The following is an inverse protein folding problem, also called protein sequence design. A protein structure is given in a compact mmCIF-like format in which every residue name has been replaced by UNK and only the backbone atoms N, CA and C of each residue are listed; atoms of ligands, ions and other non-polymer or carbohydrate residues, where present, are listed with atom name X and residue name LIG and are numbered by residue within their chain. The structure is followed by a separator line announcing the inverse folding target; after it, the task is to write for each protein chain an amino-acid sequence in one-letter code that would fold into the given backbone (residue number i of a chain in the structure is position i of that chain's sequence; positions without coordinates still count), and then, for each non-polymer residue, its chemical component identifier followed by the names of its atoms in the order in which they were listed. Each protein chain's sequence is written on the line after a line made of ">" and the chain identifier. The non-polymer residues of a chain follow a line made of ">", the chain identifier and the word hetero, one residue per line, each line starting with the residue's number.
data_IF_941263865860
#
_entry.id   IF_941263865860
#
_cell.length_a   1.000
_cell.length_b   1.000
_cell.length_c   1.000
_cell.angle_alpha   90.00
_cell.angle_beta   90.00
_cell.angle_gamma   90.00
#
_symmetry.space_group_name_H-M   'P 1'
#
loop_
_entity.id
_entity.type
_entity.pdbx_description
1 polymer ?
#
# COMPACT_ATOMS: atom_id res chain seq x y z
N UNK A 1 -17.52 -23.87 -4.36
CA UNK A 1 -16.49 -23.41 -4.44
C UNK A 1 -16.27 -23.15 -6.08
N UNK A 2 -16.35 -22.35 -6.56
CA UNK A 2 -16.29 -21.84 -7.89
C UNK A 2 -14.52 -21.18 -7.87
N UNK A 3 -13.47 -21.86 -8.68
CA UNK A 3 -12.61 -21.06 -8.59
C UNK A 3 -12.79 -20.01 -10.68
N UNK A 4 -12.53 -18.84 -10.27
CA UNK A 4 -12.16 -18.29 -11.44
C UNK A 4 -11.05 -18.54 -11.98
N UNK A 5 -10.95 -19.16 -13.24
CA UNK A 5 -9.85 -19.41 -13.80
C UNK A 5 -9.23 -18.21 -14.91
N UNK A 6 -8.28 -17.84 -14.63
CA UNK A 6 -7.40 -16.94 -15.12
C UNK A 6 -6.85 -17.40 -16.31
N UNK A 7 -7.46 -17.52 -17.46
CA UNK A 7 -6.92 -18.17 -18.85
C UNK A 7 -5.84 -16.96 -19.04
N UNK A 8 -4.68 -17.94 -19.41
CA UNK A 8 -3.50 -17.70 -19.74
C UNK A 8 -3.66 -17.18 -21.32
N UNK A 9 -3.37 -16.02 -21.74
CA UNK A 9 -3.11 -15.56 -23.14
C UNK A 9 -1.42 -15.89 -23.63
N UNK A 10 -0.67 -16.22 -24.74
CA UNK A 10 0.17 -16.64 -24.78
C UNK A 10 1.27 -15.91 -25.58
N UNK A 11 2.85 -15.94 -25.51
CA UNK A 11 3.18 -15.28 -26.15
C UNK A 11 3.36 -13.73 -27.15
N UNK A 12 4.42 -12.89 -26.31
CA UNK A 12 5.03 -11.66 -27.85
C UNK A 12 6.44 -11.83 -27.12
N UNK A 13 7.23 -12.40 -28.31
CA UNK A 13 8.66 -11.84 -28.66
C UNK A 13 9.35 -11.24 -27.34
N UNK A 14 10.24 -11.70 -26.96
CA UNK A 14 11.67 -10.84 -25.66
C UNK A 14 12.47 -10.28 -26.64
N UNK A 15 12.40 -8.88 -27.18
CA UNK A 15 13.90 -8.10 -27.10
C UNK A 15 14.38 -7.67 -26.28
N UNK A 16 15.25 -8.00 -26.02
CA UNK A 16 16.62 -7.62 -25.29
C UNK A 16 17.31 -6.15 -25.71
N UNK A 17 16.86 -5.11 -24.89
CA UNK A 17 17.39 -3.82 -24.97
C UNK A 17 18.89 -3.97 -23.43
N UNK A 18 19.41 -3.29 -23.66
CA UNK A 18 20.34 -3.26 -22.73
C UNK A 18 20.29 -2.39 -21.88
N UNK A 19 20.05 -2.83 -20.33
CA UNK A 19 19.50 -1.93 -19.01
C UNK A 19 20.98 -0.96 -18.89
N UNK A 20 21.20 0.55 -19.15
CA UNK A 20 22.09 1.12 -18.89
C UNK A 20 21.31 1.85 -17.52
N UNK A 21 21.44 0.98 -16.21
CA UNK A 21 21.15 1.75 -14.84
C UNK A 21 22.60 2.68 -14.62
N UNK A 22 21.52 3.52 -14.70
CA UNK A 22 22.64 5.26 -13.79
C UNK A 22 21.66 4.59 -12.61
N UNK A 23 22.65 4.84 -11.31
CA UNK A 23 22.58 5.23 -10.29
C UNK A 23 21.90 6.36 -9.80
N UNK A 24 20.90 6.89 -9.38
CA UNK A 24 20.53 7.91 -9.54
C UNK A 24 20.91 8.02 -7.97
N UNK A 25 21.99 9.30 -7.29
CA UNK A 25 21.80 9.55 -6.10
C UNK A 25 20.31 10.23 -5.61
N UNK A 26 20.31 9.75 -4.54
CA UNK A 26 19.28 10.45 -3.56
C UNK A 26 19.11 11.83 -3.97
N UNK A 27 18.43 12.58 -4.56
CA UNK A 27 18.83 14.15 -4.67
C UNK A 27 17.45 14.57 -3.70
N UNK A 28 17.69 15.64 -3.00
CA UNK A 28 17.45 16.08 -1.97
C UNK A 28 16.03 17.06 -2.36
N UNK A 29 15.32 15.82 -2.68
CA UNK A 29 14.28 16.66 -3.48
C UNK A 29 12.90 15.36 -3.77
N UNK A 30 13.15 14.36 -2.83
CA UNK A 30 11.61 13.48 -2.87
C UNK A 30 10.26 13.89 -1.91
N UNK A 31 9.35 13.93 -1.97
CA UNK A 31 8.20 14.39 -1.74
C UNK A 31 8.02 13.25 -0.60
N UNK A 32 7.70 14.01 0.64
CA UNK A 32 7.48 13.15 2.02
C UNK A 32 6.43 12.88 2.22
N UNK A 33 5.77 13.94 1.25
CA UNK A 33 3.79 13.37 2.18
C UNK A 33 2.96 14.21 0.75
N UNK A 34 1.67 13.63 0.87
CA UNK A 34 0.58 14.75 0.44
C UNK A 34 0.08 15.50 1.18
N UNK A 35 -0.18 16.95 1.02
CA UNK A 35 -1.19 17.35 1.52
C UNK A 35 -1.90 18.07 0.88
N UNK A 36 -2.82 18.72 1.76
CA UNK A 36 -4.04 19.37 1.23
C UNK A 36 -4.13 21.03 1.72
N UNK A 37 -4.12 21.76 0.34
CA UNK A 37 -4.10 23.26 0.30
C UNK A 37 -6.04 23.61 1.20
N UNK A 38 -5.74 23.71 2.64
CA UNK A 38 -6.85 24.84 3.56
C UNK A 38 -7.24 25.86 2.67
N UNK A 39 -6.60 26.87 1.78
CA UNK A 39 -7.27 28.48 1.36
C UNK A 39 -6.61 28.23 0.08
N UNK A 40 -7.22 28.82 -0.72
CA UNK A 40 -6.44 29.72 -1.88
C UNK A 40 -5.43 30.58 -1.28
N UNK A 41 -4.26 30.71 -2.18
CA UNK A 41 -2.93 31.71 -1.70
C UNK A 41 -2.45 31.39 -2.66
N UNK A 42 -1.36 32.27 -2.38
CA UNK A 42 0.01 32.64 -3.64
C UNK A 42 1.52 31.70 -3.32
N UNK A 43 1.60 31.11 -3.92
CA UNK A 43 2.89 30.30 -4.33
C UNK A 43 4.24 30.98 -4.30
N UNK A 44 4.95 30.73 -3.27
CA UNK A 44 6.07 31.77 -3.25
C UNK A 44 7.58 30.76 -4.09
N UNK A 45 8.32 31.52 -4.51
CA UNK A 45 10.10 30.80 -5.16
C UNK A 45 10.71 30.61 -3.79
N UNK A 46 10.54 31.49 -2.92
CA UNK A 46 11.17 31.19 -1.34
C UNK A 46 10.68 30.96 -0.35
N UNK A 47 10.85 30.86 0.82
CA UNK A 47 9.98 30.86 2.10
C UNK A 47 9.96 32.22 2.43
N UNK A 48 9.66 33.03 1.80
CA UNK A 48 9.09 34.21 2.10
C UNK A 48 8.13 34.76 1.40
N UNK A 49 6.92 35.60 1.73
CA UNK A 49 6.12 36.61 1.30
C UNK A 49 6.60 37.64 0.42
N UNK A 50 7.89 38.44 0.68
CA UNK A 50 8.87 39.23 -0.29
C UNK A 50 9.25 38.15 -1.46
N UNK A 51 9.45 37.12 -1.41
CA UNK A 51 9.74 36.43 -2.66
C UNK A 51 8.93 36.52 -3.90
N UNK A 52 9.46 36.07 -4.97
CA UNK A 52 9.19 36.46 -6.44
C UNK A 52 8.06 35.26 -6.55
N UNK A 53 6.51 35.55 -6.13
CA UNK A 53 5.40 34.95 -6.76
C UNK A 53 5.30 33.78 -7.52
N UNK A 54 5.25 32.37 -7.56
CA UNK A 54 4.85 31.41 -8.98
C UNK A 54 3.76 31.63 -9.51
N UNK A 55 2.37 31.86 -8.61
CA UNK A 55 1.27 32.18 -9.37
C UNK A 55 0.42 31.63 -7.89
N UNK A 56 -0.83 31.07 -7.92
CA UNK A 56 -1.58 30.99 -7.08
C UNK A 56 -2.15 28.96 -6.98
N UNK A 57 -2.52 28.57 -5.98
CA UNK A 57 -2.98 27.58 -5.51
C UNK A 57 -4.31 27.26 -4.87
N UNK A 58 -5.11 26.43 -5.27
CA UNK A 58 -6.75 26.56 -4.82
C UNK A 58 -6.54 26.02 -3.81
N UNK A 59 -8.10 26.55 -2.74
CA UNK A 59 -8.33 25.47 -2.30
C UNK A 59 -8.36 24.37 -2.58
N UNK A 60 -8.30 23.28 -1.51
CA UNK A 60 -8.65 21.70 -1.80
C UNK A 60 -7.77 20.90 -2.80
N UNK A 61 -6.99 21.78 -3.50
CA UNK A 61 -5.97 21.42 -4.09
C UNK A 61 -4.91 20.33 -3.22
N UNK A 62 -4.56 19.29 -4.02
CA UNK A 62 -3.58 17.78 -3.31
C UNK A 62 -2.03 18.26 -3.90
N UNK A 63 -1.24 18.09 -3.24
CA UNK A 63 0.06 18.63 -3.47
C UNK A 63 1.00 18.17 -2.62
N UNK A 64 2.03 17.54 -3.32
CA UNK A 64 3.18 16.90 -2.71
C UNK A 64 4.15 17.81 -2.32
N UNK A 65 4.27 17.48 -0.71
CA UNK A 65 4.78 18.00 0.78
C UNK A 65 6.29 17.48 0.62
N UNK A 66 7.49 18.41 0.35
CA UNK A 66 8.68 17.95 -0.02
C UNK A 66 9.32 18.09 1.46
N UNK A 67 9.17 19.65 2.45
CA UNK A 67 9.54 19.73 3.17
C UNK A 67 8.33 20.67 4.36
N UNK A 68 8.00 19.97 5.47
CA UNK A 68 7.24 20.93 6.52
C UNK A 68 8.24 21.37 7.57
N UNK A 69 7.89 22.80 7.30
CA UNK A 69 8.61 23.43 8.25
C UNK A 69 7.17 24.18 9.03
N UNK A 70 8.10 25.02 10.72
CA UNK A 70 7.38 25.58 11.42
C UNK A 70 6.29 26.82 10.70
N UNK A 71 6.82 27.41 9.80
CA UNK A 71 5.78 28.74 8.81
C UNK A 71 5.78 28.41 7.49
N UNK A 72 6.53 27.95 6.78
CA UNK A 72 6.69 27.68 5.17
C UNK A 72 6.74 26.00 5.32
N UNK A 73 6.07 25.77 4.21
CA UNK A 73 6.02 24.08 3.71
C UNK A 73 6.48 24.33 1.79
N UNK A 74 7.56 23.47 1.73
CA UNK A 74 8.13 23.29 0.23
C UNK A 74 7.07 22.20 0.00
N UNK A 75 6.27 22.50 -1.49
CA UNK A 75 5.62 21.75 -1.92
C UNK A 75 5.23 21.83 -3.86
N UNK A 76 5.30 20.77 -3.89
CA UNK A 76 4.94 20.68 -5.58
C UNK A 76 4.20 22.09 -5.99
N UNK A 77 4.74 22.17 -7.21
CA UNK A 77 3.82 23.33 -7.85
C UNK A 77 4.73 23.64 -9.69
N UNK A 78 2.92 23.14 -10.55
CA UNK A 78 3.37 23.20 -11.74
C UNK A 78 4.83 21.85 -11.86
N UNK A 79 5.35 22.35 -12.60
CA UNK A 79 6.60 21.39 -13.27
C UNK A 79 7.85 21.51 -12.16
N UNK A 80 7.81 22.21 -11.09
CA UNK A 80 8.83 22.57 -10.01
C UNK A 80 8.00 22.67 -8.48
N UNK A 81 8.66 23.24 -7.32
CA UNK A 81 8.53 23.41 -6.38
C UNK A 81 8.49 25.10 -5.95
N UNK A 82 7.33 25.18 -5.18
CA UNK A 82 7.32 26.37 -4.56
C UNK A 82 7.18 26.20 -2.75
N UNK A 83 6.89 27.39 -2.11
CA UNK A 83 6.72 27.80 -0.93
C UNK A 83 5.27 28.10 -0.77
N UNK A 84 4.50 27.67 0.13
CA UNK A 84 3.38 28.09 1.06
C UNK A 84 3.45 28.33 2.62
N UNK A 85 2.38 29.00 3.27
CA UNK A 85 2.34 29.17 4.44
C UNK A 85 1.62 27.79 4.92
N UNK A 86 2.67 27.11 6.68
CA UNK A 86 2.44 25.76 6.52
C UNK A 86 1.01 26.01 7.75
N UNK A 87 0.37 26.89 7.88
CA UNK A 87 -0.63 27.06 8.85
C UNK A 87 -2.13 26.65 7.76
N UNK A 88 -1.68 26.69 6.43
CA UNK A 88 -2.83 26.34 5.33
C UNK A 88 -3.13 25.33 4.42
N UNK A 89 -1.65 24.36 4.95
CA UNK A 89 -1.01 22.49 4.34
C UNK A 89 -1.54 21.89 5.38
N UNK A 90 -2.55 21.48 5.27
CA UNK A 90 -3.60 19.93 5.99
C UNK A 90 -2.09 18.88 5.61
N UNK A 91 -1.64 18.46 6.51
CA UNK A 91 -0.96 16.96 6.19
C UNK A 91 -2.02 15.68 6.35
N UNK A 92 -2.13 14.96 5.00
CA UNK A 92 -3.18 14.33 4.64
C UNK A 92 -2.89 12.70 4.97
N UNK A 93 -1.41 13.05 4.31
CA UNK A 93 -1.00 11.49 4.14
C UNK A 93 0.54 11.24 4.31
N UNK A 94 1.31 10.45 4.45
CA UNK A 94 2.89 10.39 3.93
C UNK A 94 3.15 9.30 3.62
N UNK A 95 3.62 9.54 1.82
CA UNK A 95 4.49 8.52 1.03
C UNK A 95 4.33 7.54 1.64
N UNK A 96 4.35 6.77 0.59
CA UNK A 96 4.86 5.18 1.00
C UNK A 96 6.75 4.99 0.72
N UNK A 97 7.08 4.37 1.85
CA UNK A 97 8.48 4.34 1.77
C UNK A 97 9.04 3.55 0.58
N UNK A 98 8.27 2.89 0.22
CA UNK A 98 8.32 1.83 -1.19
C UNK A 98 8.50 2.37 -2.44
N UNK A 99 7.97 4.10 -2.13
CA UNK A 99 8.32 4.65 -3.46
C UNK A 99 9.56 5.62 -3.55
N UNK A 100 10.17 5.71 -2.92
CA UNK A 100 11.47 6.09 -2.40
C UNK A 100 12.70 5.44 -2.64
N UNK A 101 13.83 5.83 -2.77
CA UNK A 101 14.78 4.73 -2.23
C UNK A 101 15.39 3.98 -1.17
N UNK A 102 14.23 2.80 -0.72
CA UNK A 102 14.35 2.21 0.35
C UNK A 102 16.19 1.82 -0.12
N UNK A 103 16.91 1.96 1.06
CA UNK A 103 18.22 1.34 0.67
C UNK A 103 18.51 0.00 0.21
N UNK A 104 18.95 0.27 -1.40
CA UNK A 104 18.83 -1.07 -1.95
C UNK A 104 17.47 -1.29 -2.80
N UNK A 105 16.22 -0.50 -2.91
CA UNK A 105 14.81 -0.44 -3.32
C UNK A 105 14.30 0.23 -3.90
N UNK A 106 14.03 -0.61 -5.45
CA UNK A 106 13.22 0.55 -5.93
C UNK A 106 11.67 0.55 -6.18
N UNK A 107 10.44 0.95 -6.46
CA UNK A 107 9.31 0.76 -6.68
C UNK A 107 8.78 -0.38 -6.53
N UNK A 108 8.06 -0.94 -6.43
CA UNK A 108 7.23 -2.57 -6.93
C UNK A 108 7.19 -2.74 -8.18
N UNK A 109 7.63 -3.53 -8.28
CA UNK A 109 7.61 -3.59 -10.16
C UNK A 109 6.67 -4.81 -10.47
N UNK A 110 6.87 -5.82 -10.22
CA UNK A 110 5.98 -6.99 -10.37
C UNK A 110 5.03 -7.79 -8.76
N UNK A 111 4.40 -8.69 -9.47
CA UNK A 111 4.10 -9.68 -8.07
C UNK A 111 4.55 -11.23 -8.90
N UNK A 112 4.94 -11.87 -7.47
CA UNK A 112 5.34 -13.06 -7.74
C UNK A 112 4.25 -13.99 -7.01
N UNK A 113 3.59 -15.32 -8.09
CA UNK A 113 2.69 -16.14 -7.54
C UNK A 113 4.06 -17.54 -7.14
N UNK A 114 3.93 -18.19 -6.45
CA UNK A 114 4.75 -18.89 -5.68
C UNK A 114 4.07 -20.54 -6.26
N UNK A 115 5.41 -20.86 -7.21
CA UNK A 115 5.41 -22.32 -7.44
C UNK A 115 5.39 -23.28 -6.72
N UNK A 116 6.20 -23.45 -5.82
CA UNK A 116 6.91 -24.86 -4.86
C UNK A 116 6.90 -23.75 -3.59
N UNK A 117 6.35 -24.84 -2.58
CA UNK A 117 6.57 -24.12 -0.75
C UNK A 117 8.49 -23.92 -0.90
N UNK A 118 8.33 -23.21 -0.22
CA UNK A 118 10.00 -22.26 -0.27
C UNK A 118 10.22 -22.05 1.36
N UNK A 119 11.29 -21.57 1.60
CA UNK A 119 11.95 -20.94 2.53
C UNK A 119 12.51 -19.52 2.47
N UNK A 120 12.43 -18.94 3.12
CA UNK A 120 13.59 -17.76 3.27
C UNK A 120 14.02 -17.84 4.39
N UNK A 121 15.21 -16.37 5.20
CA UNK A 121 16.07 -16.34 6.49
C UNK A 121 15.93 -14.96 6.59
N UNK A 122 15.10 -13.99 7.33
CA UNK A 122 15.29 -12.76 7.16
C UNK A 122 16.83 -12.43 7.89
N UNK A 123 17.43 -11.53 7.78
CA UNK A 123 18.49 -11.13 8.44
C UNK A 123 17.99 -11.16 10.25
N UNK A 124 18.96 -11.34 11.15
CA UNK A 124 18.62 -11.44 12.55
C UNK A 124 17.23 -12.50 12.75
N UNK A 125 16.73 -12.97 11.97
CA UNK A 125 15.84 -14.20 12.36
C UNK A 125 16.47 -15.52 12.54
N UNK A 126 16.04 -16.17 13.56
CA UNK A 126 16.63 -17.53 14.10
C UNK A 126 15.94 -18.90 13.22
N UNK A 127 15.40 -18.60 12.42
CA UNK A 127 14.46 -19.53 11.94
C UNK A 127 14.00 -19.19 10.57
N UNK A 128 13.83 -19.87 9.65
CA UNK A 128 13.63 -19.82 8.45
C UNK A 128 11.57 -19.49 8.31
N UNK A 129 11.06 -18.51 7.38
CA UNK A 129 9.85 -18.56 7.14
C UNK A 129 9.44 -19.54 5.90
N UNK A 130 8.77 -20.17 6.01
CA UNK A 130 7.98 -20.51 4.91
C UNK A 130 7.11 -19.85 4.35
N UNK A 131 6.95 -20.25 2.97
CA UNK A 131 5.95 -19.65 1.64
C UNK A 131 5.19 -20.96 1.20
N UNK A 132 3.94 -20.79 1.63
CA UNK A 132 3.42 -22.16 0.62
C UNK A 132 3.52 -21.90 -0.68
N UNK A 133 3.43 -22.72 -1.41
CA UNK A 133 2.96 -22.49 -3.11
C UNK A 133 1.52 -22.32 -2.90
N UNK A 134 1.55 -21.37 -4.23
CA UNK A 134 -0.24 -20.41 -4.61
C UNK A 134 0.00 -19.27 -3.63
N UNK A 135 0.98 -18.81 -2.84
CA UNK A 135 0.87 -17.50 -2.13
C UNK A 135 1.37 -16.62 -3.15
N UNK A 136 1.03 -15.63 -3.41
CA UNK A 136 1.48 -14.29 -4.27
C UNK A 136 2.54 -13.31 -2.64
N UNK A 137 3.36 -13.00 -3.75
CA UNK A 137 4.30 -11.52 -3.00
C UNK A 137 4.83 -10.64 -4.31
N UNK A 138 4.36 -9.59 -3.40
CA UNK A 138 4.84 -8.19 -4.25
C UNK A 138 6.51 -7.70 -3.90
N UNK A 139 6.94 -7.72 -5.37
CA UNK A 139 8.04 -7.38 -5.97
C UNK A 139 8.54 -6.79 -5.99
N UNK A 140 9.94 -5.58 -5.52
CA UNK A 140 10.34 -4.85 -5.85
C UNK A 140 11.31 -4.28 -6.79
N UNK A 141 12.58 -5.21 -6.29
CA UNK A 141 13.67 -5.48 -7.64
C UNK A 141 13.78 -6.91 -7.82
N UNK A 142 14.40 -7.08 -9.12
CA UNK A 142 15.03 -8.42 -9.50
C UNK A 142 16.53 -7.96 -9.94
N UNK A 143 17.28 -8.99 -9.52
CA UNK A 143 18.82 -9.19 -9.37
C UNK A 143 19.59 -10.10 -9.07
N UNK A 144 20.15 -10.22 -10.22
CA UNK A 144 21.13 -11.91 -9.85
C UNK A 144 20.16 -12.93 -9.48
N UNK A 145 19.14 -13.13 -10.66
CA UNK A 145 18.37 -14.09 -10.12
C UNK A 145 17.09 -14.28 -8.82
N UNK A 146 17.57 -12.89 -8.38
CA UNK A 146 15.93 -13.16 -7.09
C UNK A 146 15.46 -11.98 -7.07
N UNK A 147 13.69 -12.57 -6.76
CA UNK A 147 13.66 -11.25 -6.42
C UNK A 147 13.19 -10.81 -4.75
N UNK A 148 13.49 -9.90 -4.86
CA UNK A 148 13.55 -8.99 -3.60
C UNK A 148 12.25 -8.09 -3.22
N UNK A 149 11.80 -8.89 -1.67
CA UNK A 149 10.36 -7.64 -1.33
C UNK A 149 10.63 -7.54 -0.10
N UNK A 150 9.78 -6.81 0.74
CA UNK A 150 9.34 -6.32 2.05
C UNK A 150 9.17 -7.30 2.85
N UNK A 151 9.83 -7.80 4.26
CA UNK A 151 9.20 -8.57 5.16
C UNK A 151 8.84 -7.41 6.36
N UNK A 152 8.10 -7.49 6.95
CA UNK A 152 7.81 -6.75 8.03
C UNK A 152 8.64 -5.46 8.46
N UNK A 153 9.07 -5.24 9.22
CA UNK A 153 9.58 -3.89 9.62
C UNK A 153 11.11 -3.63 9.45
N UNK A 154 12.12 -4.82 8.75
CA UNK A 154 12.63 -5.13 7.98
C UNK A 154 13.16 -4.32 6.87
N UNK A 155 14.30 -3.21 7.43
CA UNK A 155 15.37 -2.51 6.49
C UNK A 155 15.67 -3.18 5.00
N UNK A 156 16.50 -3.80 5.52
CA UNK A 156 16.92 -5.11 4.17
C UNK A 156 15.43 -5.72 3.64
N UNK A 157 15.53 -6.29 2.74
CA UNK A 157 14.88 -7.04 1.81
C UNK A 157 15.20 -8.51 1.68
N UNK A 158 14.52 -9.26 2.02
CA UNK A 158 14.34 -10.81 1.99
C UNK A 158 14.32 -11.05 0.66
N UNK A 159 14.64 -12.13 -0.37
CA UNK A 159 14.14 -12.67 -1.29
C UNK A 159 14.37 -13.95 -1.85
N UNK A 160 13.73 -14.41 -2.63
CA UNK A 160 13.78 -15.82 -2.91
C UNK A 160 14.35 -15.95 -4.53
N UNK A 161 14.68 -16.92 -5.06
CA UNK A 161 14.99 -17.45 -6.78
C UNK A 161 13.84 -16.95 -7.58
N UNK A 162 14.35 -16.40 -8.77
CA UNK A 162 13.10 -16.10 -9.39
C UNK A 162 12.38 -17.66 -10.40
N UNK A 163 13.39 -18.48 -10.44
CA UNK A 163 12.59 -20.10 -10.83
C UNK A 163 11.94 -20.69 -9.42
N UNK A 164 11.15 -20.26 -8.41
CA UNK A 164 10.46 -20.44 -7.74
C UNK A 164 9.56 -19.93 -8.11
N UNK A 165 9.23 -18.31 -8.76
CA UNK A 165 8.00 -17.39 -8.83
C UNK A 165 7.54 -17.80 -10.44
N UNK A 166 6.54 -17.27 -10.74
CA UNK A 166 5.68 -16.89 -11.87
C UNK A 166 5.20 -15.74 -11.57
N UNK A 167 6.26 -14.54 -12.38
CA UNK A 167 6.19 -13.16 -12.18
C UNK A 167 4.61 -12.42 -13.24
N UNK A 168 4.53 -11.62 -12.77
CA UNK A 168 3.02 -10.68 -13.52
C UNK A 168 3.73 -9.52 -12.95
N UNK A 169 4.13 -8.84 -13.96
CA UNK A 169 4.47 -7.02 -14.06
C UNK A 169 3.20 -6.34 -14.07
N UNK A 170 3.33 -4.85 -13.28
CA UNK A 170 2.21 -4.29 -12.72
C UNK A 170 2.24 -3.15 -14.00
N UNK A 171 1.20 -2.69 -14.63
CA UNK A 171 0.96 -1.62 -15.99
C UNK A 171 0.38 -0.73 -15.48
N UNK A 172 1.09 0.31 -15.73
CA UNK A 172 1.10 1.80 -15.61
C UNK A 172 -0.53 2.08 -15.48
N UNK A 173 -0.89 2.89 -14.75
CA UNK A 173 -2.68 3.43 -14.57
C UNK A 173 -2.61 4.01 -15.80
N UNK A 174 -1.81 4.86 -16.53
CA UNK A 174 -2.73 5.62 -17.73
C UNK A 174 -2.58 5.07 -18.94
N UNK A 175 -1.94 3.83 -19.05
CA UNK A 175 -1.72 2.70 -20.42
C UNK A 175 -2.53 1.65 -19.79
N UNK A 176 -3.40 1.48 -18.66
CA UNK A 176 -4.08 -0.03 -18.50
C UNK A 176 -5.33 0.04 -19.33
N UNK A 177 -5.47 -1.34 -19.41
CA UNK A 177 -6.40 -1.86 -20.10
C UNK A 177 -7.71 -2.58 -19.39
N UNK A 178 -8.63 -2.78 -19.72
CA UNK A 178 -9.88 -3.87 -18.70
C UNK A 178 -9.63 -4.78 -18.15
N UNK A 179 -9.27 -5.49 -17.24
CA UNK A 179 -8.35 -6.92 -16.71
C UNK A 179 -6.81 -6.69 -16.16
N UNK A 180 -6.53 -5.24 -16.66
CA UNK A 180 -4.72 -5.43 -16.47
C UNK A 180 -4.64 -4.87 -14.70
N UNK A 181 -3.61 -5.97 -14.30
CA UNK A 181 -3.58 -5.60 -12.76
C UNK A 181 -2.34 -4.46 -12.87
N UNK A 182 -2.83 -3.38 -11.80
CA UNK A 182 -2.27 -1.85 -11.98
C UNK A 182 -1.08 -2.15 -10.32
N UNK A 183 -1.59 -2.42 -9.55
CA UNK A 183 -1.02 -3.13 -7.85
C UNK A 183 -1.40 -4.02 -7.38
N UNK A 184 0.15 -4.52 -6.72
CA UNK A 184 -0.09 -5.40 -5.56
C UNK A 184 0.51 -4.99 -4.51
N UNK A 185 0.06 -5.20 -3.27
CA UNK A 185 0.44 -5.44 -2.22
C UNK A 185 0.59 -6.36 -0.93
N UNK A 186 1.75 -7.17 -0.60
CA UNK A 186 1.82 -8.05 0.37
C UNK A 186 2.10 -7.73 1.84
N UNK A 187 1.52 -8.17 2.52
CA UNK A 187 1.91 -8.29 4.33
C UNK A 187 1.77 -9.81 4.55
N UNK A 188 2.33 -9.84 5.96
CA UNK A 188 2.76 -11.30 6.35
C UNK A 188 2.18 -11.20 7.89
N UNK A 189 1.60 -12.53 8.18
CA UNK A 189 1.06 -12.74 9.60
C UNK A 189 1.48 -14.02 10.03
N UNK A 190 1.61 -13.84 11.40
CA UNK A 190 1.51 -15.37 12.21
C UNK A 190 0.21 -16.49 12.02
N UNK A 191 0.59 -17.83 11.69
CA UNK A 191 -0.64 -18.63 11.49
C UNK A 191 -0.21 -19.46 13.13
N UNK A 192 0.31 -19.63 13.75
CA UNK A 192 1.11 -20.15 14.63
C UNK A 192 -0.50 -20.45 15.69
N UNK A 193 -0.87 -21.33 16.09
CA UNK A 193 -2.09 -21.75 16.99
C UNK A 193 -1.59 -21.47 18.65
N UNK A 194 -0.59 -21.43 18.55
CA UNK A 194 0.60 -21.54 20.68
C UNK A 194 0.38 -20.02 20.69
N UNK A 195 0.07 -19.15 19.83
CA UNK A 195 -0.64 -17.59 20.35
C UNK A 195 -2.15 -17.87 20.84
N UNK A 196 -2.41 -17.59 22.29
CA UNK A 196 -4.08 -17.16 22.45
C UNK A 196 -4.61 -16.04 21.36
N UNK A 197 -5.72 -16.54 21.06
CA UNK A 197 -6.44 -15.49 20.02
C UNK A 197 -5.75 -15.57 18.72
N UNK A 198 -4.60 -16.07 18.50
CA UNK A 198 -4.41 -15.95 16.93
C UNK A 198 -5.00 -16.64 16.34
N UNK A 199 -5.93 -17.51 16.23
CA UNK A 199 -6.59 -18.35 15.51
C UNK A 199 -7.64 -17.01 14.97
N UNK A 200 -8.56 -16.47 16.11
CA UNK A 200 -9.18 -15.39 15.92
C UNK A 200 -9.29 -14.40 15.27
N UNK A 201 -7.49 -14.16 15.10
CA UNK A 201 -6.94 -13.33 13.97
C UNK A 201 -7.17 -13.78 12.94
N UNK A 202 -6.12 -14.60 12.42
CA UNK A 202 -6.55 -15.40 11.56
C UNK A 202 -7.85 -15.16 10.62
N UNK A 203 -8.66 -15.84 10.92
CA UNK A 203 -9.89 -16.03 10.87
C UNK A 203 -10.56 -14.47 10.73
N UNK A 204 -10.34 -13.91 11.10
CA UNK A 204 -10.66 -11.96 11.11
C UNK A 204 -10.14 -11.79 9.63
N UNK A 205 -9.02 -11.91 9.10
CA UNK A 205 -8.10 -12.03 8.38
C UNK A 205 -8.86 -12.16 7.20
N UNK A 206 -8.83 -13.27 7.23
CA UNK A 206 -9.56 -14.36 5.92
C UNK A 206 -11.15 -13.81 5.47
N UNK A 207 -11.64 -13.24 6.57
CA UNK A 207 -13.28 -12.44 7.22
C UNK A 207 -13.16 -11.77 6.15
N UNK A 208 -12.45 -10.80 6.18
CA UNK A 208 -12.30 -9.43 6.09
C UNK A 208 -11.79 -9.34 4.79
N UNK A 209 -10.54 -10.33 3.75
CA UNK A 209 -10.11 -10.42 3.00
C UNK A 209 -10.69 -10.84 1.81
N UNK A 210 -11.93 -11.88 2.31
CA UNK A 210 -12.95 -12.36 1.85
C UNK A 210 -14.11 -11.22 1.28
N UNK A 211 -14.31 -10.16 1.88
CA UNK A 211 -15.46 -9.62 2.02
C UNK A 211 -15.15 -8.44 0.98
N UNK A 212 -13.79 -8.01 1.14
CA UNK A 212 -13.07 -7.10 0.03
C UNK A 212 -12.92 -8.09 -1.40
N UNK A 213 -12.97 -8.70 -1.49
CA UNK A 213 -12.70 -9.56 -2.44
C UNK A 213 -13.80 -9.18 -3.22
N UNK A 214 -13.43 -8.75 -4.83
CA UNK A 214 -14.63 -8.93 -6.02
C UNK A 214 -15.44 -6.78 -6.02
N UNK A 215 -14.99 -6.51 -4.99
CA UNK A 215 -15.06 -4.79 -4.82
C UNK A 215 -14.61 -3.90 -5.69
N UNK A 216 -16.06 -3.43 -6.48
CA UNK A 216 -15.70 -2.42 -7.35
C UNK A 216 -15.76 -0.54 -7.03
N UNK A 217 -14.80 -0.17 -7.53
CA UNK A 217 -14.56 1.31 -6.64
C UNK A 217 -14.99 2.18 -8.03
N UNK A 218 -16.00 2.65 -8.63
CA UNK A 218 -16.09 3.70 -9.86
C UNK A 218 -15.13 4.69 -9.90
N UNK A 219 -14.91 4.82 -10.86
CA UNK A 219 -14.38 6.23 -11.48
C UNK A 219 -15.17 7.36 -10.55
N UNK A 220 -14.17 7.96 -9.61
CA UNK A 220 -14.73 9.43 -9.34
C UNK A 220 -15.56 9.48 -7.70
N UNK A 221 -16.05 7.90 -7.80
CA UNK A 221 -16.36 7.27 -6.43
C UNK A 221 -15.62 7.09 -5.23
N UNK A 222 -16.18 7.20 -3.71
CA UNK A 222 -15.42 6.74 -2.43
C UNK A 222 -15.69 5.34 -1.79
N UNK A 223 -14.38 4.62 -1.59
CA UNK A 223 -14.32 3.49 -0.96
C UNK A 223 -14.40 4.03 1.02
N UNK A 224 -15.00 3.25 1.49
CA UNK A 224 -15.13 3.11 3.14
C UNK A 224 -15.08 1.28 3.57
N UNK A 225 -14.10 1.32 4.17
CA UNK A 225 -13.71 -0.15 4.39
C UNK A 225 -14.33 -0.48 5.54
N UNK A 226 -15.17 0.76 6.18
CA UNK A 226 -15.59 -0.11 6.88
C UNK A 226 -17.27 -0.31 6.72
N UNK A 227 -17.90 0.48 5.52
CA UNK A 227 -18.94 0.20 4.88
C UNK A 227 -19.10 -1.10 4.47
N UNK A 228 -17.92 -2.60 4.07
CA UNK A 228 -17.52 -3.26 3.70
C UNK A 228 -17.57 -4.28 4.94
N UNK A 229 -16.75 -3.99 5.36
CA UNK A 229 -16.19 -4.77 6.63
C UNK A 229 -17.00 -4.63 8.04
N UNK A 230 -17.42 -3.63 8.56
CA UNK A 230 -18.10 -3.52 9.68
C UNK A 230 -19.27 -3.95 9.84
N UNK A 231 -19.45 -3.54 10.83
CA UNK A 231 -19.24 -3.07 12.12
C UNK A 231 -18.53 -4.68 12.82
N UNK A 232 -17.53 -4.48 13.82
CA UNK A 232 -16.61 -5.46 13.80
C UNK A 232 -16.76 -6.38 15.31
N UNK A 233 -17.89 -6.76 14.92
CA UNK A 233 -19.13 -7.21 15.86
C UNK A 233 -18.81 -9.28 15.71
N UNK A 234 -19.46 -9.77 17.03
CA UNK A 234 -19.83 -10.92 17.34
C UNK A 234 -20.93 -11.83 15.92
N UNK A 235 -21.86 -10.94 16.13
CA UNK A 235 -22.88 -10.73 15.16
C UNK A 235 -23.06 -10.70 13.51
N UNK A 236 -21.69 -9.94 13.43
CA UNK A 236 -20.87 -9.93 12.14
C UNK A 236 -19.90 -10.92 11.68
N UNK A 237 -20.04 -12.30 12.67
CA UNK A 237 -19.13 -13.09 12.12
C UNK A 237 -17.81 -12.90 12.55
N UNK A 238 -16.98 -11.84 13.22
CA UNK A 238 -15.89 -11.57 13.78
C UNK A 238 -15.92 -12.50 14.95
N UNK A 239 -14.35 -13.05 15.27
CA UNK A 239 -14.20 -13.90 16.55
C UNK A 239 -13.34 -13.10 17.35
N UNK A 240 -12.86 -12.96 18.39
CA UNK A 240 -12.42 -12.58 19.67
C UNK A 240 -11.04 -12.63 19.10
N UNK A 241 -9.82 -11.92 19.26
CA UNK A 241 -8.49 -11.73 18.78
C UNK A 241 -7.79 -10.75 19.20
N UNK A 242 -6.53 -10.55 19.50
CA UNK A 242 -5.94 -9.53 20.06
C UNK A 242 -5.73 -8.29 19.53
N UNK A 243 -6.16 -7.30 20.13
CA UNK A 243 -6.32 -5.80 19.86
C UNK A 243 -5.30 -5.06 20.41
N UNK A 244 -5.26 -4.14 19.39
CA UNK A 244 -4.17 -2.65 20.32
C UNK A 244 -4.83 -1.48 20.92
N UNK A 245 -6.28 -1.75 21.35
CA UNK A 245 -6.85 -1.03 22.55
C UNK A 245 -7.45 -1.02 23.55
N UNK A 246 -7.09 0.10 24.57
CA UNK A 246 -7.62 -0.34 25.78
C UNK A 246 -7.24 -1.05 26.91
N UNK A 247 -7.74 -1.32 27.89
CA UNK A 247 -7.43 -2.01 28.75
C UNK A 247 -7.72 -3.68 28.23
N UNK A 248 -8.50 -4.02 27.14
CA UNK A 248 -8.75 -5.02 26.90
C UNK A 248 -7.63 -5.55 25.81
N UNK A 249 -7.27 -6.84 26.13
CA UNK A 249 -6.50 -7.36 25.22
C UNK A 249 -6.70 -7.99 23.63
N UNK A 250 -8.00 -8.47 24.11
CA UNK A 250 -8.98 -8.85 23.09
C UNK A 250 -10.29 -8.40 23.13
N UNK A 251 -10.48 -8.08 21.58
CA UNK A 251 -11.81 -7.38 21.10
C UNK A 251 -12.19 -8.63 19.54
N UNK A 252 -13.52 -7.83 19.28
CA UNK A 252 -13.79 -8.53 17.87
C UNK A 252 -12.60 -8.10 16.93
N UNK A 253 -12.96 -8.43 15.59
CA UNK A 253 -11.71 -7.84 14.48
C UNK A 253 -10.37 -7.15 14.75
N UNK A 254 -10.02 -7.93 15.60
CA UNK A 254 -8.62 -8.11 15.67
C UNK A 254 -7.51 -8.51 14.33
N UNK A 255 -7.18 -8.31 14.25
CA UNK A 255 -6.09 -8.67 12.83
C UNK A 255 -6.45 -7.50 11.33
N UNK A 256 -7.89 -7.58 11.41
CA UNK A 256 -8.81 -6.71 10.31
C UNK A 256 -7.73 -5.07 9.90
N UNK A 257 -7.24 -4.20 10.80
CA UNK A 257 -5.85 -3.52 10.70
C UNK A 257 -4.88 -3.79 9.41
N UNK A 258 -4.63 -5.24 9.80
CA UNK A 258 -3.82 -5.32 9.01
C UNK A 258 -3.88 -5.50 7.15
N UNK A 259 -5.40 -6.12 7.01
CA UNK A 259 -5.83 -6.33 5.86
C UNK A 259 -6.10 -4.95 5.29
N UNK A 260 -6.89 -3.24 5.89
CA UNK A 260 -7.05 -2.37 5.91
C UNK A 260 -5.30 -2.00 5.38
N UNK A 261 -4.63 -1.70 6.32
CA UNK A 261 -2.85 -1.32 6.30
C UNK A 261 -2.56 -1.98 4.48
N UNK A 262 -3.04 -3.14 4.39
CA UNK A 262 -2.80 -3.19 2.89
C UNK A 262 -3.45 -3.26 1.59
N UNK A 263 -4.59 -2.69 2.00
CA UNK A 263 -5.17 -1.82 0.80
C UNK A 263 -4.39 -0.60 0.78
N UNK A 264 -3.84 0.05 1.87
CA UNK A 264 -4.18 1.53 2.48
C UNK A 264 -2.08 1.63 1.13
N UNK A 265 -1.63 0.42 1.43
CA UNK A 265 -0.46 0.55 0.94
C UNK A 265 -0.68 0.10 -0.81
N UNK A 266 -1.54 -0.02 -1.17
CA UNK A 266 -1.96 -0.12 -3.00
C UNK A 266 -2.34 1.18 -2.96
N UNK A 267 -2.96 1.80 -2.92
CA UNK A 267 -4.04 3.04 -2.90
C UNK A 267 -2.85 4.18 -2.40
N UNK A 268 -1.83 4.07 -2.23
CA UNK A 268 -0.61 5.02 -2.14
C UNK A 268 0.02 4.83 -3.59
N UNK A 269 -0.12 3.66 -4.32
CA UNK A 269 0.95 3.58 -5.73
C UNK A 269 -0.36 4.15 -6.82
N UNK A 270 -1.32 4.55 -6.72
CA UNK A 270 -2.44 4.72 -7.84
C UNK A 270 -2.94 6.04 -7.17
N UNK A 271 -3.33 6.66 -8.76
CA UNK A 271 -3.93 8.05 -8.43
C UNK A 271 -5.34 8.00 -7.51
N UNK A 272 -5.37 8.41 -6.62
CA UNK A 272 -6.58 8.53 -5.49
C UNK A 272 -6.38 9.52 -4.60
N UNK A 273 -7.86 9.87 -3.96
CA UNK A 273 -7.40 10.95 -2.70
C UNK A 273 -8.15 9.89 -1.77
N UNK A 274 -7.05 10.18 -0.34
CA UNK A 274 -7.15 9.69 0.72
C UNK A 274 -8.51 10.76 1.84
N UNK A 275 -9.57 10.19 1.68
CA UNK A 275 -10.18 11.15 2.54
C UNK A 275 -10.53 10.93 3.93
N UNK A 276 -10.37 9.46 4.56
CA UNK A 276 -10.02 9.41 5.86
C UNK A 276 -9.33 8.38 6.20
N UNK A 277 -7.72 8.73 7.28
CA UNK A 277 -7.02 7.40 7.56
C UNK A 277 -6.33 7.91 8.85
N UNK A 278 -6.48 7.00 9.62
CA UNK A 278 -5.44 6.71 10.67
C UNK A 278 -4.69 6.02 11.08
N UNK A 279 -3.58 6.82 11.82
CA UNK A 279 -2.41 5.62 12.11
C UNK A 279 -3.15 4.84 13.55
N UNK A 280 -2.12 3.35 14.09
CA UNK A 280 -1.92 3.07 15.77
C UNK A 280 -1.19 4.13 16.09
N UNK A 281 -1.67 5.20 17.11
CA UNK A 281 -1.43 5.37 18.17
C UNK A 281 -0.27 5.31 18.69
N UNK A 282 0.42 4.07 19.39
CA UNK A 282 1.41 3.51 19.81
C UNK A 282 2.75 2.88 19.12
N UNK A 283 3.32 3.43 18.42
CA UNK A 283 4.72 2.58 17.78
C UNK A 283 4.51 2.12 16.41
N UNK A 284 3.72 2.32 15.82
CA UNK A 284 3.03 1.45 14.78
C UNK A 284 2.30 -0.09 14.88
N UNK A 285 2.82 -0.79 13.67
CA UNK A 285 2.59 -2.03 13.82
C UNK A 285 4.00 -2.95 13.54
N UNK A 286 3.89 -3.91 13.56
CA UNK A 286 5.21 -5.23 13.40
C UNK A 286 5.02 -5.48 12.15
N UNK A 287 3.91 -5.53 11.15
CA UNK A 287 3.63 -6.15 9.84
C UNK A 287 4.12 -4.87 8.63
N UNK A 288 4.62 -3.62 9.25
CA UNK A 288 4.68 -2.56 8.33
C UNK A 288 5.70 -2.02 9.36
N UNK A 289 6.45 -1.03 8.17
CA UNK A 289 7.53 0.49 8.99
C UNK A 289 5.92 1.31 9.57
N UNK A 290 6.89 1.79 10.01
CA UNK A 290 5.65 3.49 10.70
C UNK A 290 5.57 3.99 9.76
N UNK A 291 3.65 4.61 10.04
CA UNK A 291 3.38 5.69 9.31
C UNK A 291 2.73 4.68 8.03
N UNK A 292 3.12 3.52 7.69
CA UNK A 292 2.31 2.80 6.62
C UNK A 292 1.39 1.89 6.79
N UNK A 293 0.87 1.88 8.37
CA UNK A 293 -0.16 1.19 8.43
C UNK A 293 -1.63 2.25 8.69
N UNK A 294 -2.60 1.27 8.36
CA UNK A 294 -3.42 2.26 8.57
C UNK A 294 -4.45 1.43 9.52
N UNK A 295 -5.69 2.70 10.59
CA UNK A 295 -6.38 1.42 11.55
C UNK A 295 -7.78 1.48 11.71
N UNK A 296 -8.18 0.85 11.68
CA UNK A 296 -9.92 1.01 11.79
C UNK A 296 -10.25 0.65 13.04
N UNK A 297 -11.77 0.97 13.62
CA UNK A 297 -12.78 0.96 14.38
C UNK A 297 -13.52 1.29 14.25
N UNK A 298 -14.96 0.96 15.14
CA UNK A 298 -16.18 1.55 14.88
C UNK A 298 -16.24 3.28 15.07
N UNK A 299 -14.89 4.09 15.19
CA UNK A 299 -14.90 5.76 14.82
C UNK A 299 -14.02 5.71 14.07
N UNK A 300 -12.96 4.49 13.58
CA UNK A 300 -12.14 5.54 12.62
C UNK A 300 -12.28 4.35 11.55
N UNK A 301 -12.40 4.89 10.25
CA UNK A 301 -12.05 4.56 8.83
C UNK A 301 -11.12 4.57 8.26
N UNK A 302 -10.75 4.23 6.86
CA UNK A 302 -9.88 4.28 5.96
C UNK A 302 -10.70 4.38 4.47
N UNK A 303 -10.84 5.66 4.05
CA UNK A 303 -11.45 5.79 2.93
C UNK A 303 -10.93 6.66 2.08
N UNK A 304 -11.30 6.14 0.66
CA UNK A 304 -10.38 6.68 -0.52
C UNK A 304 -11.17 7.09 -1.62
N UNK A 305 -11.38 7.93 -2.73
CA UNK A 305 -11.51 8.40 -3.48
C UNK A 305 -10.99 7.80 -4.61
N UNK A 306 -11.50 7.19 -5.43
CA UNK A 306 -10.70 6.97 -6.95
C UNK A 306 -11.09 8.13 -7.80
N UNK A 307 -9.94 8.64 -7.98
CA UNK A 307 -9.35 9.19 -9.36
C UNK A 307 -9.18 9.12 -10.42
N UNK A 308 -9.25 7.96 -10.75
CA UNK A 308 -8.82 7.70 -11.97
C UNK A 308 -9.90 7.47 -13.00
N UNK A 309 -9.54 7.65 -14.47
CA UNK A 309 -10.87 7.95 -15.62
C UNK A 309 -11.50 6.52 -15.86
N UNK A 310 -11.44 5.59 -14.68
CA UNK A 310 -12.11 4.26 -14.80
C UNK A 310 -12.36 3.82 -13.65
N UNK A 311 -13.32 2.67 -13.30
CA UNK A 311 -13.19 1.57 -12.39
C UNK A 311 -12.05 0.77 -11.89
N UNK A 312 -12.17 0.98 -10.52
CA UNK A 312 -10.65 -0.19 -10.66
C UNK A 312 -11.83 -1.55 -9.79
N UNK A 313 -11.00 -2.81 -8.91
CA UNK A 313 -11.30 -3.72 -8.62
C UNK A 313 -10.23 -3.96 -7.33
N UNK A 314 -10.77 -4.20 -5.98
CA UNK A 314 -10.02 -5.08 -5.48
C UNK A 314 -10.16 -6.81 -5.21
N UNK A 315 -8.99 -7.48 -5.27
CA UNK A 315 -8.73 -8.54 -5.10
C UNK A 315 -7.94 -8.67 -3.42
N UNK A 316 -8.19 -9.83 -2.98
CA UNK A 316 -7.47 -10.56 -2.38
C UNK A 316 -7.27 -11.76 -2.27
N UNK A 317 -5.85 -12.27 -1.92
CA UNK A 317 -5.39 -13.79 -1.66
C UNK A 317 -4.81 -14.06 -0.37
N UNK A 318 -4.69 -15.13 0.38
CA UNK A 318 -4.32 -14.96 1.59
C UNK A 318 -4.46 -16.61 2.04
N UNK A 319 -2.85 -16.93 2.19
CA UNK A 319 -2.41 -17.97 2.31
C UNK A 319 -1.47 -18.44 3.02
N UNK A 320 -1.84 -19.35 4.28
CA UNK A 320 -0.69 -19.12 5.34
C UNK A 320 0.12 -18.74 5.74
N UNK A 321 -0.31 -17.32 5.91
CA UNK A 321 0.34 -16.60 6.72
C UNK A 321 0.77 -14.89 5.70
N UNK A 322 0.73 -15.27 4.15
CA UNK A 322 0.72 -14.16 3.07
C UNK A 322 0.02 -13.97 3.39
N UNK A 323 -0.72 -12.87 3.05
CA UNK A 323 -1.88 -11.83 2.64
C UNK A 323 -1.26 -10.78 1.07
N UNK A 324 -2.19 -10.96 0.24
CA UNK A 324 -1.79 -10.13 -0.66
C UNK A 324 -3.21 -9.50 -1.61
N UNK A 325 -3.02 -8.13 -1.38
CA UNK A 325 -4.20 -7.23 -1.82
C UNK A 325 -3.72 -7.10 -3.29
N UNK A 326 -4.68 -7.00 -4.30
CA UNK A 326 -4.56 -6.25 -5.96
C UNK A 326 -5.65 -5.33 -5.68
N UNK A 327 -4.46 -4.48 -6.90
CA UNK A 327 -5.80 -3.50 -7.67
C UNK A 327 -5.71 -3.37 -9.33
N UNK A 328 -6.75 -3.54 -9.47
CA UNK A 328 -6.80 -4.07 -10.94
C UNK A 328 -7.81 -3.15 -11.99
N UNK A 329 -7.47 -2.66 -13.14
CA UNK A 329 -8.44 -1.25 -13.69
C UNK A 329 -9.64 -2.98 -14.31
N UNK A 330 -10.76 -2.55 -13.59
CA UNK A 330 -12.03 -3.52 -13.98
C UNK A 330 -12.50 -3.74 -15.23
N UNK A 331 -13.00 -4.22 -16.06
CA UNK A 331 -13.40 -4.68 -16.84
C UNK A 331 -14.92 -3.57 -17.07
N UNK A 332 -14.86 -3.12 -18.31
CA UNK A 332 -15.64 -2.30 -18.89
C UNK A 332 -17.18 -2.69 -19.24
N UNK A 333 -17.99 -2.05 -18.58
CA UNK A 333 -19.40 -2.83 -18.32
C UNK A 333 -20.18 -3.11 -20.07
#
# INVERSE_FOLDING_TARGET
>A
MKRAWITAWAFGLMLLLPLCAGLAEATDGEAAYYGTIGKRMTVYREASESAASLGKIEAGTVVDVYKKGRTWTRIGYESGQGYVLTKFVEMVQRKNPFDGPMPGTSKHVAVGYVLTDTLFTPEGYRYPISVSAGSWISIHRIKDGRAYFPYRRLEDDVSLGVDKLRMYDFVDWSEAKPGDLLYAFTTFYSTSTSKEGNVGRVYNIALASERLTGIRVRAGESFSFNAVCGPYTKENGYMAAPILSGESKMGYGGGVCQVCSTIYNIVLRVPAVIEDMNWHSQGGVSYLPAGFDATVSDTKDMVFRNVLPYDVRIEFESIDGVMTAFLFRDYDE
#
